data_IF_842824842732
#
_entry.id   IF_842824842732
#
_cell.length_a   1.000
_cell.length_b   1.000
_cell.length_c   1.000
_cell.angle_alpha   90.00
_cell.angle_beta   90.00
_cell.angle_gamma   90.00
#
_symmetry.space_group_name_H-M   'P 1'
#
loop_
_entity.id
_entity.type
_entity.pdbx_description
1 polymer ?
#
# COMPACT_ATOMS: atom_id res chain seq x y z
N UNK A 1 -8.36 39.77 -11.41
CA UNK A 1 -8.46 38.06 -11.19
C UNK A 1 -8.36 37.80 -12.56
N UNK A 2 -7.34 36.44 -12.90
CA UNK A 2 -7.49 35.92 -13.91
C UNK A 2 -8.51 35.12 -14.06
N UNK A 3 -9.27 34.78 -15.36
CA UNK A 3 -10.82 34.13 -15.51
C UNK A 3 -10.30 32.74 -15.26
N UNK A 4 -10.60 31.65 -14.54
CA UNK A 4 -10.43 30.35 -14.73
C UNK A 4 -10.69 29.74 -15.50
N UNK A 5 -9.85 28.55 -16.20
CA UNK A 5 -10.53 27.43 -17.11
C UNK A 5 -11.29 27.54 -17.82
N UNK A 6 -12.29 26.72 -16.27
CA UNK A 6 -13.98 26.48 -17.12
C UNK A 6 -14.96 27.35 -16.97
N UNK A 7 -14.13 28.69 -17.06
CA UNK A 7 -15.36 29.68 -17.52
C UNK A 7 -14.63 30.18 -18.70
N UNK A 8 -13.80 29.70 -19.09
CA UNK A 8 -13.38 30.42 -20.77
C UNK A 8 -11.87 31.07 -20.38
N UNK A 9 -11.41 31.15 -19.41
CA UNK A 9 -10.02 31.41 -19.66
C UNK A 9 -9.01 30.67 -19.96
N UNK A 10 -7.63 30.98 -19.43
CA UNK A 10 -6.53 29.66 -19.67
C UNK A 10 -5.63 29.10 -18.36
N UNK A 11 -5.54 27.78 -18.80
CA UNK A 11 -5.06 27.10 -17.72
C UNK A 11 -3.84 27.42 -17.15
N UNK A 12 -3.63 28.01 -15.21
CA UNK A 12 -2.53 28.11 -15.43
C UNK A 12 -1.36 27.47 -15.31
N UNK A 13 -1.56 25.59 -15.48
CA UNK A 13 -0.60 24.45 -15.95
C UNK A 13 -0.46 24.25 -17.66
N UNK A 14 0.77 24.84 -17.82
CA UNK A 14 0.82 24.29 -19.46
C UNK A 14 1.49 23.37 -19.63
N UNK A 15 2.23 23.06 -18.76
CA UNK A 15 3.05 22.06 -18.70
C UNK A 15 2.37 20.84 -18.31
N UNK A 16 2.96 19.55 -18.55
CA UNK A 16 2.20 18.53 -17.56
C UNK A 16 3.20 17.92 -16.62
N UNK A 17 2.54 17.41 -15.65
CA UNK A 17 3.00 16.72 -14.96
C UNK A 17 3.75 16.11 -15.32
N UNK A 18 4.87 15.29 -14.56
CA UNK A 18 5.88 13.77 -14.94
C UNK A 18 4.87 12.76 -14.93
N UNK A 19 5.61 11.88 -15.70
CA UNK A 19 4.52 10.62 -16.14
C UNK A 19 4.69 9.48 -15.15
N UNK A 20 4.07 8.46 -14.67
CA UNK A 20 4.45 7.45 -14.39
C UNK A 20 3.72 5.99 -14.94
N UNK A 21 4.65 5.14 -14.62
CA UNK A 21 5.84 5.07 -14.13
C UNK A 21 6.80 5.26 -15.12
N UNK A 22 7.65 5.34 -14.23
CA UNK A 22 9.21 6.30 -14.86
C UNK A 22 10.20 4.88 -14.98
N UNK A 23 11.05 4.63 -16.15
CA UNK A 23 12.40 3.76 -16.27
C UNK A 23 13.58 4.03 -17.01
N UNK A 24 14.88 3.51 -16.52
CA UNK A 24 16.01 4.07 -17.40
C UNK A 24 16.74 2.85 -17.96
N UNK A 25 17.89 3.06 -18.14
CA UNK A 25 18.68 1.79 -18.63
C UNK A 25 18.97 0.44 -18.06
N UNK A 26 18.60 1.10 -16.61
CA UNK A 26 18.78 -0.12 -15.21
C UNK A 26 17.98 -1.24 -16.08
N UNK A 27 16.43 -0.50 -16.11
CA UNK A 27 15.28 -1.48 -16.05
C UNK A 27 15.88 -2.70 -17.55
N UNK A 28 16.16 -1.80 -18.53
CA UNK A 28 16.74 -2.18 -19.74
C UNK A 28 17.27 -3.18 -19.51
N UNK A 29 18.73 -2.55 -18.81
CA UNK A 29 19.79 -4.09 -18.59
C UNK A 29 19.20 -5.07 -18.17
N UNK A 30 18.57 -4.90 -16.85
CA UNK A 30 18.21 -6.11 -16.14
C UNK A 30 17.06 -6.95 -16.78
N UNK A 31 16.45 -6.26 -17.70
CA UNK A 31 14.89 -7.21 -18.36
C UNK A 31 15.81 -8.17 -19.41
N UNK A 32 17.11 -8.00 -20.23
CA UNK A 32 18.03 -8.39 -21.40
C UNK A 32 18.81 -9.65 -20.24
N UNK A 33 19.28 -9.19 -19.19
CA UNK A 33 19.61 -10.53 -18.92
C UNK A 33 18.72 -11.46 -18.14
N UNK A 34 17.35 -11.39 -18.20
CA UNK A 34 16.12 -12.14 -17.36
C UNK A 34 16.28 -13.18 -19.25
N UNK A 35 16.03 -12.03 -19.88
CA UNK A 35 15.72 -12.76 -21.39
C UNK A 35 17.07 -13.59 -22.07
N UNK A 36 18.28 -13.30 -21.78
CA UNK A 36 19.69 -14.03 -22.13
C UNK A 36 19.88 -15.30 -21.16
N UNK A 37 19.10 -15.59 -19.68
CA UNK A 37 19.20 -16.15 -18.87
C UNK A 37 18.43 -17.75 -19.04
N UNK A 38 17.34 -17.73 -19.98
CA UNK A 38 16.11 -18.37 -20.38
C UNK A 38 15.34 -18.64 -19.43
N UNK A 39 15.72 -18.05 -17.97
CA UNK A 39 14.54 -18.45 -16.69
C UNK A 39 14.18 -17.29 -16.58
N UNK A 40 12.45 -17.50 -17.10
CA UNK A 40 11.59 -16.30 -16.65
C UNK A 40 10.50 -16.02 -15.72
N UNK A 41 10.60 -17.56 -14.92
CA UNK A 41 10.07 -17.97 -14.11
C UNK A 41 10.75 -18.38 -12.72
N UNK A 42 10.07 -19.24 -11.94
CA UNK A 42 10.67 -20.48 -11.03
C UNK A 42 12.50 -20.90 -10.98
N UNK A 43 13.14 -20.81 -10.62
CA UNK A 43 14.49 -20.94 -10.53
C UNK A 43 15.59 -19.62 -11.25
N UNK A 44 14.92 -18.63 -11.43
CA UNK A 44 15.40 -17.37 -11.78
C UNK A 44 16.28 -17.12 -10.10
N UNK A 45 16.88 -15.58 -10.39
CA UNK A 45 17.39 -15.39 -9.06
C UNK A 45 17.16 -13.92 -8.60
N UNK A 46 16.58 -13.50 -9.35
CA UNK A 46 15.91 -11.71 -8.81
C UNK A 46 15.01 -11.47 -8.22
N UNK A 47 14.04 -12.56 -8.15
CA UNK A 47 12.95 -12.62 -7.06
C UNK A 47 13.99 -12.65 -5.84
N UNK A 48 14.40 -14.03 -5.49
CA UNK A 48 15.40 -13.77 -4.29
C UNK A 48 15.90 -12.67 -4.12
N UNK A 49 16.81 -11.92 -5.19
CA UNK A 49 17.67 -10.88 -4.78
C UNK A 49 16.44 -9.98 -4.21
N UNK A 50 15.36 -9.15 -5.14
CA UNK A 50 14.29 -8.60 -4.50
C UNK A 50 14.16 -8.87 -3.23
N UNK A 51 13.32 -9.88 -3.30
CA UNK A 51 12.84 -10.34 -1.95
C UNK A 51 13.78 -9.77 -0.50
N UNK A 52 14.61 -10.21 -0.55
CA UNK A 52 16.26 -10.12 0.20
C UNK A 52 16.02 -8.43 0.48
N UNK A 53 16.38 -7.55 -0.92
CA UNK A 53 16.50 -6.19 -0.80
C UNK A 53 15.41 -5.44 -0.50
N UNK A 54 14.51 -5.97 -0.29
CA UNK A 54 12.65 -4.98 0.05
C UNK A 54 12.54 -5.41 1.30
N UNK A 55 12.83 -6.55 2.10
CA UNK A 55 12.49 -6.97 3.32
C UNK A 55 13.47 -6.25 4.34
N UNK A 56 14.80 -5.98 3.74
CA UNK A 56 15.86 -4.70 4.22
C UNK A 56 15.20 -3.63 4.06
N UNK A 57 14.65 -3.09 3.34
CA UNK A 57 14.31 -1.70 3.12
C UNK A 57 13.06 -1.38 3.85
N UNK A 58 12.22 -2.05 4.08
CA UNK A 58 11.19 -2.26 5.54
C UNK A 58 11.16 -2.64 5.98
N UNK A 59 12.24 -2.68 6.94
CA UNK A 59 12.69 -3.32 8.21
C UNK A 59 12.34 -4.32 8.53
N UNK A 60 11.78 -5.37 7.71
CA UNK A 60 11.27 -7.06 7.90
C UNK A 60 12.16 -8.38 7.63
N UNK A 61 12.07 -9.04 8.17
CA UNK A 61 13.05 -10.46 8.21
C UNK A 61 12.69 -10.81 7.24
N UNK A 62 11.56 -10.88 6.18
CA UNK A 62 11.17 -12.19 5.15
C UNK A 62 10.51 -10.42 4.39
N UNK A 63 10.42 -10.80 3.00
CA UNK A 63 9.88 -10.18 2.09
C UNK A 63 9.24 -11.83 0.95
N UNK A 64 7.75 -11.45 0.53
CA UNK A 64 7.94 -12.85 -0.29
C UNK A 64 6.40 -12.46 -1.18
N UNK A 65 7.34 -11.95 -2.62
CA UNK A 65 6.79 -11.64 -3.64
C UNK A 65 5.64 -12.54 -4.00
N UNK A 66 4.55 -11.84 -4.42
CA UNK A 66 3.31 -12.42 -4.77
C UNK A 66 2.90 -11.95 -6.57
N UNK A 67 1.96 -12.23 -6.69
CA UNK A 67 0.90 -11.83 -8.16
C UNK A 67 0.54 -10.52 -7.93
N UNK A 68 -0.17 -9.79 -6.71
CA UNK A 68 -0.61 -8.87 -6.77
C UNK A 68 -0.73 -8.25 -5.68
N UNK A 69 -1.14 -7.12 -4.50
CA UNK A 69 -1.43 -6.61 -3.35
C UNK A 69 -2.40 -7.31 -2.51
N UNK A 70 -3.83 -7.59 -3.59
CA UNK A 70 -5.28 -8.51 -3.60
C UNK A 70 -4.38 -9.85 -2.79
N UNK A 71 -3.48 -10.65 -4.07
CA UNK A 71 -3.03 -12.06 -3.60
C UNK A 71 -1.75 -11.50 -2.33
N UNK A 72 -1.46 -10.58 -1.71
CA UNK A 72 -0.36 -10.85 -0.67
C UNK A 72 -1.43 -10.49 0.43
N UNK A 73 -2.42 -9.31 0.23
CA UNK A 73 -3.60 -9.86 1.48
C UNK A 73 -4.05 -11.22 2.02
N UNK A 74 -4.69 -11.56 0.67
CA UNK A 74 -5.30 -13.04 0.97
C UNK A 74 -3.95 -14.37 1.02
N UNK A 75 -3.26 -14.00 0.63
CA UNK A 75 -1.82 -15.17 1.42
C UNK A 75 -1.27 -14.93 2.72
N UNK A 76 -1.29 -13.79 2.80
CA UNK A 76 -1.12 -13.24 4.55
C UNK A 76 -2.15 -13.55 5.29
N UNK A 77 -3.10 -13.40 5.31
CA UNK A 77 -4.68 -13.70 6.19
C UNK A 77 -4.60 -15.24 6.18
N UNK A 78 -4.32 -15.74 5.11
CA UNK A 78 -4.56 -17.45 5.02
C UNK A 78 -3.42 -17.79 5.99
N UNK A 79 -1.95 -17.40 6.21
CA UNK A 79 -0.81 -17.78 6.52
C UNK A 79 -1.23 -17.82 7.90
N UNK A 80 -1.77 -16.56 8.31
CA UNK A 80 -2.52 -15.84 9.91
C UNK A 80 -3.09 -17.11 10.61
N UNK A 81 -4.15 -17.95 10.04
CA UNK A 81 -4.84 -18.92 10.11
C UNK A 81 -6.39 -18.55 10.04
N UNK A 82 -6.22 -17.64 9.22
CA UNK A 82 -7.60 -17.18 8.89
C UNK A 82 -8.76 -18.45 8.23
N UNK A 83 -9.95 -19.00 8.55
CA UNK A 83 -11.00 -19.76 8.30
C UNK A 83 -12.22 -19.44 7.74
N UNK A 84 -12.81 -19.94 7.34
CA UNK A 84 -14.29 -19.36 6.56
C UNK A 84 -15.16 -19.53 8.08
N UNK A 85 -15.94 -18.25 8.25
CA UNK A 85 -16.65 -17.68 9.47
C UNK A 85 -16.08 -17.11 10.32
N UNK A 86 -14.63 -17.01 10.24
CA UNK A 86 -13.69 -15.55 11.20
C UNK A 86 -14.25 -14.39 10.52
N UNK A 87 -13.89 -13.63 11.30
CA UNK A 87 -14.12 -12.03 11.16
C UNK A 87 -12.73 -10.80 11.62
N UNK A 88 -12.38 -10.63 10.31
CA UNK A 88 -11.54 -9.68 9.85
C UNK A 88 -12.28 -8.07 9.93
N UNK A 89 -11.40 -7.49 10.81
CA UNK A 89 -11.57 -5.84 10.54
C UNK A 89 -10.96 -5.09 9.66
N UNK A 90 -12.04 -4.31 8.95
CA UNK A 90 -11.11 -3.45 7.86
C UNK A 90 -12.10 -2.20 8.23
N UNK A 91 -10.73 -1.17 7.39
CA UNK A 91 -11.47 0.76 7.48
C UNK A 91 -12.63 0.72 6.66
N UNK A 92 -13.67 1.09 6.47
CA UNK A 92 -14.76 1.23 5.31
C UNK A 92 -14.34 2.22 4.36
N UNK A 93 -12.68 3.11 4.63
CA UNK A 93 -12.53 4.00 3.51
C UNK A 93 -11.27 3.13 2.88
N UNK A 94 -11.39 2.30 2.01
CA UNK A 94 -10.11 1.97 1.25
C UNK A 94 -10.10 0.83 -0.05
N UNK A 95 -9.08 0.78 -0.93
CA UNK A 95 -9.57 0.03 -1.67
C UNK A 95 -10.10 -1.55 -1.35
N UNK A 96 -10.80 -1.21 -2.41
CA UNK A 96 -11.81 -3.05 -2.62
C UNK A 96 -11.01 -4.35 -2.36
N UNK A 97 -9.71 -3.98 -2.49
CA UNK A 97 -8.95 -5.33 -2.32
C UNK A 97 -8.55 -5.45 -1.23
N UNK A 98 -8.67 -4.97 -0.25
CA UNK A 98 -8.28 -5.06 1.10
C UNK A 98 -10.01 -6.01 1.37
N UNK A 99 -11.27 -5.85 1.05
CA UNK A 99 -12.04 -6.32 1.51
C UNK A 99 -12.62 -7.85 0.96
N UNK A 100 -11.93 -7.77 -0.24
CA UNK A 100 -12.15 -8.65 -1.30
C UNK A 100 -11.04 -9.83 -1.37
N UNK A 101 -9.90 -9.24 0.06
CA UNK A 101 -8.86 -10.57 0.26
C UNK A 101 -9.30 -11.37 1.63
N UNK A 102 -10.91 -11.11 2.51
CA UNK A 102 -11.01 -11.10 3.27
C UNK A 102 -12.22 -12.29 2.71
N UNK A 103 -13.01 -11.85 1.89
CA UNK A 103 -14.20 -12.47 1.54
C UNK A 103 -13.82 -14.08 0.67
N UNK A 104 -12.57 -13.84 -0.29
CA UNK A 104 -11.96 -14.53 -1.06
C UNK A 104 -11.87 -16.08 0.03
N UNK A 105 -11.72 -15.82 1.61
CA UNK A 105 -11.45 -16.67 2.25
C UNK A 105 -12.70 -17.14 2.90
N UNK A 106 -14.00 -17.11 2.66
CA UNK A 106 -14.79 -16.86 3.50
C UNK A 106 -15.04 -16.20 4.80
N UNK A 107 -13.97 -15.32 4.99
CA UNK A 107 -14.31 -14.78 6.40
C UNK A 107 -15.42 -13.61 6.27
N UNK A 108 -15.52 -13.26 7.73
CA UNK A 108 -16.42 -11.83 7.84
C UNK A 108 -16.03 -10.92 7.34
N UNK A 109 -16.66 -9.72 7.27
CA UNK A 109 -15.98 -8.43 7.50
C UNK A 109 -16.50 -7.34 8.83
N UNK A 110 -15.34 -7.02 9.08
CA UNK A 110 -16.02 -6.34 10.28
C UNK A 110 -15.19 -4.59 10.06
N UNK A 111 -16.38 -3.68 9.93
CA UNK A 111 -16.32 -2.63 8.81
C UNK A 111 -16.07 -1.43 10.73
N UNK A 112 -14.41 -1.11 10.63
CA UNK A 112 -13.98 -0.13 11.08
C UNK A 112 -14.66 1.22 10.51
N UNK A 113 -14.59 2.52 11.28
CA UNK A 113 -14.50 4.19 10.54
C UNK A 113 -13.28 4.63 10.53
N UNK A 114 -13.04 5.14 9.91
CA UNK A 114 -11.86 5.71 9.80
C UNK A 114 -12.01 7.46 10.75
N UNK A 115 -10.44 7.79 11.12
CA UNK A 115 -10.65 9.07 11.54
C UNK A 115 -10.35 10.03 10.50
N UNK A 116 -11.67 11.17 10.39
CA UNK A 116 -11.32 12.15 8.98
C UNK A 116 -10.25 13.28 9.12
N UNK A 117 -9.28 13.74 9.82
CA UNK A 117 -8.32 13.75 10.11
C UNK A 117 -7.28 13.08 9.20
N UNK A 118 -7.41 11.81 9.33
CA UNK A 118 -5.94 11.12 8.81
C UNK A 118 -6.42 10.28 7.82
N UNK A 119 -7.89 9.67 7.68
CA UNK A 119 -8.32 9.09 6.51
C UNK A 119 -7.91 7.49 6.92
N UNK A 120 -6.89 7.48 7.81
CA UNK A 120 -6.52 5.77 8.52
C UNK A 120 -7.92 5.33 10.02
N UNK A 121 -7.86 4.12 9.71
CA UNK A 121 -8.90 3.48 10.80
C UNK A 121 -8.62 4.13 12.66
N UNK A 122 -9.89 4.01 12.40
CA UNK A 122 -10.14 4.57 14.41
C UNK A 122 -10.99 3.46 14.85
N UNK A 123 -9.74 2.71 15.86
CA UNK A 123 -10.16 1.57 16.43
C UNK A 123 -11.13 1.81 17.46
N UNK A 124 -10.87 3.16 18.30
CA UNK A 124 -12.18 3.58 18.74
C UNK A 124 -13.50 3.59 18.84
N UNK A 125 -13.87 3.21 17.55
CA UNK A 125 -15.16 3.02 17.03
C UNK A 125 -15.68 1.55 17.21
N UNK A 126 -14.41 0.38 17.17
CA UNK A 126 -14.68 -0.62 17.36
C UNK A 126 -15.09 -1.16 18.37
N UNK A 127 -15.20 -0.79 19.55
CA UNK A 127 -15.62 -1.49 21.29
C UNK A 127 -16.35 -2.23 21.22
N UNK A 128 -17.48 -2.64 20.54
CA UNK A 128 -18.70 -3.03 20.61
C UNK A 128 -19.03 -3.88 19.11
N UNK A 129 -17.97 -4.37 18.49
CA UNK A 129 -17.79 -4.98 16.97
C UNK A 129 -17.28 -6.03 17.07
N UNK A 130 -16.53 -6.12 18.08
CA UNK A 130 -15.41 -7.25 18.30
C UNK A 130 -16.46 -8.26 19.38
N UNK A 131 -16.18 -9.88 18.72
CA UNK A 131 -16.45 -11.13 18.82
C UNK A 131 -15.76 -11.79 18.69
N UNK A 132 -15.70 -12.88 19.36
CA UNK A 132 -14.82 -13.95 19.54
C UNK A 132 -14.43 -15.05 18.49
N UNK A 133 -15.17 -14.27 17.34
CA UNK A 133 -14.83 -14.63 15.82
C UNK A 133 -13.34 -14.05 14.84
N UNK A 134 -13.68 -12.64 16.03
CA UNK A 134 -12.53 -12.03 15.11
C UNK A 134 -11.44 -12.08 15.59
N UNK A 135 -10.12 -11.94 14.48
CA UNK A 135 -8.83 -12.99 14.50
C UNK A 135 -7.54 -11.58 14.01
N UNK A 136 -8.47 -10.75 12.75
CA UNK A 136 -7.06 -10.07 12.58
C UNK A 136 -7.72 -8.94 12.19
N UNK A 137 -7.25 -7.77 12.47
CA UNK A 137 -7.17 -6.46 11.95
C UNK A 137 -6.28 -5.98 11.07
N UNK A 138 -7.07 -5.00 10.15
CA UNK A 138 -6.36 -4.65 9.05
C UNK A 138 -5.81 -3.22 8.88
N UNK A 139 -5.25 -2.52 9.35
CA UNK A 139 -4.66 -0.95 9.37
C UNK A 139 -4.35 -0.82 7.86
N UNK A 140 -5.20 0.06 7.12
CA UNK A 140 -5.03 0.23 5.60
C UNK A 140 -4.05 2.18 5.93
N UNK A 141 -2.77 2.03 5.06
CA UNK A 141 -1.56 2.40 5.39
C UNK A 141 -1.93 4.11 4.26
N UNK A 142 -3.33 4.58 4.15
CA UNK A 142 -4.08 5.07 3.25
C UNK A 142 -3.34 6.73 2.84
N UNK A 143 -3.06 6.87 1.52
CA UNK A 143 -2.51 7.77 0.55
C UNK A 143 -0.99 7.54 1.16
N UNK A 144 -0.29 6.54 1.60
CA UNK A 144 1.17 6.58 2.40
C UNK A 144 1.55 7.01 3.67
N UNK A 145 0.25 7.93 4.45
CA UNK A 145 0.52 8.16 5.94
C UNK A 145 0.00 6.98 6.51
N UNK A 146 1.39 6.23 7.17
CA UNK A 146 1.08 5.36 8.13
C UNK A 146 -0.12 5.64 9.39
N UNK A 147 -0.92 4.48 9.77
CA UNK A 147 -2.16 4.29 10.57
C UNK A 147 -1.69 4.60 11.79
N UNK A 148 -2.51 5.17 13.05
CA UNK A 148 -1.58 5.02 14.83
C UNK A 148 -1.67 3.55 14.48
N UNK A 149 -0.44 3.19 15.13
CA UNK A 149 -0.24 1.99 15.13
C UNK A 149 0.18 1.81 16.33
N UNK A 150 0.53 2.38 17.14
CA UNK A 150 0.46 2.71 18.95
C UNK A 150 -0.90 2.04 18.99
N UNK A 151 -1.67 2.88 18.86
CA UNK A 151 -3.23 2.62 19.17
C UNK A 151 -4.12 1.25 18.06
N UNK A 152 -3.48 1.12 17.08
CA UNK A 152 -3.83 -0.52 16.36
C UNK A 152 -3.26 -1.38 17.40
N UNK A 153 -2.07 -1.58 17.55
CA UNK A 153 -1.20 -2.74 18.34
C UNK A 153 -1.95 -2.77 19.64
N UNK A 154 -2.20 -1.40 20.63
CA UNK A 154 -2.69 -1.58 21.71
C UNK A 154 -4.10 -2.35 22.07
N UNK A 155 -4.89 -1.73 21.17
CA UNK A 155 -6.23 -2.22 20.47
C UNK A 155 -6.45 -4.31 20.65
N UNK A 156 -4.82 -4.33 19.46
CA UNK A 156 -5.20 -5.46 19.00
C UNK A 156 -4.58 -6.70 20.16
N UNK A 157 -3.34 -6.29 20.91
CA UNK A 157 -3.03 -6.55 22.07
C UNK A 157 -3.90 -7.28 23.06
N UNK A 158 -5.08 -6.33 23.54
CA UNK A 158 -6.34 -6.20 24.51
C UNK A 158 -6.99 -7.32 24.16
N UNK A 159 -7.79 -7.52 22.85
CA UNK A 159 -8.03 -8.30 22.37
C UNK A 159 -7.87 -9.74 21.64
N UNK A 160 -6.74 -10.08 21.66
CA UNK A 160 -5.75 -11.50 21.05
C UNK A 160 -6.22 -11.28 19.79
N UNK A 161 -6.05 -10.08 19.18
CA UNK A 161 -5.70 -9.85 17.26
C UNK A 161 -4.29 -9.94 17.14
N UNK A 162 -4.24 -10.28 15.85
CA UNK A 162 -3.31 -10.25 14.89
C UNK A 162 -3.37 -9.20 14.05
N UNK A 163 -2.26 -8.60 13.45
CA UNK A 163 -2.52 -7.06 12.48
C UNK A 163 -1.56 -7.42 11.94
N UNK A 164 -2.32 -7.59 10.36
CA UNK A 164 -2.26 -7.72 9.22
C UNK A 164 -1.77 -5.71 8.39
N UNK A 165 -0.57 -5.13 8.23
CA UNK A 165 -0.58 -4.30 7.53
C UNK A 165 -1.11 -4.14 6.24
N UNK A 166 -1.56 -3.34 5.77
CA UNK A 166 -1.94 -2.82 4.31
C UNK A 166 -1.75 -1.82 3.77
N UNK A 167 0.01 -2.01 3.37
CA UNK A 167 0.77 -1.04 3.36
C UNK A 167 0.76 -0.81 1.68
N UNK A 168 0.03 -1.37 0.81
CA UNK A 168 0.12 -0.67 -0.95
C UNK A 168 0.41 0.29 -1.14
N UNK A 169 0.22 1.28 -0.25
CA UNK A 169 0.00 2.59 -0.41
C UNK A 169 1.53 3.05 0.34
N UNK A 170 1.86 2.18 1.18
CA UNK A 170 3.26 3.25 2.02
C UNK A 170 4.28 2.35 1.96
N UNK A 171 4.98 2.44 0.89
CA UNK A 171 6.07 1.89 0.20
C UNK A 171 7.50 3.13 1.18
N UNK A 172 7.91 2.32 1.80
CA UNK A 172 9.37 3.22 2.57
C UNK A 172 8.94 4.29 3.73
N UNK A 173 7.09 4.19 3.75
CA UNK A 173 6.64 5.33 5.61
C UNK A 173 7.24 4.75 6.19
N UNK A 174 6.81 5.37 7.53
CA UNK A 174 7.56 4.97 8.56
C UNK A 174 6.77 5.71 9.80
N UNK A 175 7.20 4.70 10.89
CA UNK A 175 6.15 4.81 12.28
C UNK A 175 7.20 4.83 13.32
N UNK A 176 7.46 5.89 13.88
CA UNK A 176 8.91 6.36 14.92
C UNK A 176 10.26 5.29 14.63
N UNK A 177 10.59 5.46 13.30
CA UNK A 177 11.51 5.19 12.72
C UNK A 177 11.91 4.03 12.37
N UNK A 178 10.44 3.09 12.35
CA UNK A 178 10.50 1.70 12.09
C UNK A 178 9.76 1.37 10.73
N UNK A 179 9.98 1.04 9.91
CA UNK A 179 9.30 0.96 8.42
C UNK A 179 7.72 0.22 8.43
N UNK A 180 6.81 0.69 7.91
CA UNK A 180 5.40 -0.12 7.83
C UNK A 180 5.40 -1.12 7.19
N UNK A 181 4.40 -2.61 7.43
CA UNK A 181 4.53 -3.73 6.91
C UNK A 181 5.61 -4.47 8.22
N UNK A 182 6.43 -3.85 8.97
CA UNK A 182 7.07 -4.77 9.77
C UNK A 182 6.67 -4.77 10.97
N UNK A 183 5.51 -3.63 11.60
CA UNK A 183 5.23 -3.45 12.71
C UNK A 183 3.91 -4.16 13.40
N UNK A 184 2.88 -4.25 12.39
CA UNK A 184 2.67 -5.95 12.76
C UNK A 184 3.07 -7.37 12.49
N UNK A 185 1.75 -8.28 12.41
CA UNK A 185 2.30 -9.92 12.69
C UNK A 185 2.68 -10.11 11.04
N UNK A 186 2.06 -9.38 10.28
CA UNK A 186 2.43 -9.31 8.82
C UNK A 186 2.17 -8.20 8.05
N UNK A 187 2.63 -7.69 6.91
CA UNK A 187 2.47 -6.51 5.90
C UNK A 187 2.44 -6.84 5.02
N UNK A 188 1.43 -6.52 3.50
CA UNK A 188 0.81 -6.93 2.45
C UNK A 188 1.31 -5.33 1.52
N UNK A 189 1.97 -5.34 0.62
CA UNK A 189 2.29 -4.68 -0.50
C UNK A 189 1.77 -4.92 -1.86
N UNK A 190 1.76 -4.00 -2.33
CA UNK A 190 1.12 -3.48 -4.04
C UNK A 190 2.38 -3.42 -5.19
N UNK A 191 2.42 -3.96 -6.05
CA UNK A 191 3.43 -3.31 -7.52
C UNK A 191 2.83 -2.66 -8.31
N UNK A 192 1.56 -2.52 -8.19
CA UNK A 192 0.10 -2.26 -9.50
C UNK A 192 0.94 -1.07 -10.17
N UNK A 193 0.81 -0.74 -11.47
CA UNK A 193 1.45 0.46 -12.62
C UNK A 193 1.31 1.90 -11.47
N UNK A 194 0.06 2.28 -10.15
CA UNK A 194 0.33 3.93 -9.86
C UNK A 194 1.34 3.67 -8.42
N UNK A 195 1.67 2.35 -8.23
CA UNK A 195 2.72 2.60 -6.28
C UNK A 195 3.54 3.22 -6.92
N UNK A 196 4.18 3.53 -5.67
CA UNK A 196 5.38 4.22 -5.64
C UNK A 196 6.87 3.40 -6.09
N UNK A 197 6.25 2.31 -6.00
CA UNK A 197 7.35 0.87 -6.51
C UNK A 197 6.73 0.13 -7.47
N UNK A 198 6.83 -0.10 -8.87
CA UNK A 198 5.99 -1.04 -9.75
C UNK A 198 6.47 -1.63 -10.44
N UNK A 199 6.23 -2.91 -10.99
CA UNK A 199 6.41 -3.23 -12.48
C UNK A 199 5.31 -3.70 -13.19
N UNK A 200 4.50 -2.54 -13.10
CA UNK A 200 3.31 -2.52 -13.89
C UNK A 200 2.30 -3.83 -12.80
N UNK A 201 2.63 -4.60 -12.35
CA UNK A 201 2.00 -5.71 -11.46
C UNK A 201 2.82 -6.40 -10.57
N UNK A 202 2.03 -6.78 -9.45
CA UNK A 202 2.84 -7.39 -8.64
C UNK A 202 2.38 -7.05 -7.06
N UNK A 203 2.97 -8.13 -5.94
CA UNK A 203 3.14 -7.21 -4.45
C UNK A 203 3.70 -8.55 -3.41
N UNK A 204 3.80 -8.35 -2.44
CA UNK A 204 4.91 -8.94 -1.46
C UNK A 204 3.99 -8.96 0.17
N UNK A 205 4.37 -9.84 0.44
CA UNK A 205 3.98 -10.28 1.78
C UNK A 205 5.36 -9.97 2.80
N UNK A 206 5.35 -9.35 3.70
CA UNK A 206 6.70 -9.29 4.51
C UNK A 206 5.88 -9.44 5.94
N UNK A 207 6.72 -9.99 7.02
CA UNK A 207 6.50 -10.68 8.36
C UNK A 207 8.18 -10.79 8.94
N UNK A 208 8.20 -10.86 9.88
CA UNK A 208 9.10 -11.13 11.41
C UNK A 208 9.43 -12.99 11.49
N UNK A 209 7.73 -13.03 11.46
CA UNK A 209 7.20 -14.43 11.87
C UNK A 209 8.08 -15.86 10.61
N UNK A 210 8.30 -16.57 11.34
CA UNK A 210 9.32 -17.72 10.54
C UNK A 210 8.26 -19.00 10.53
N UNK A 211 6.78 -18.88 10.79
CA UNK A 211 5.63 -19.54 10.55
C UNK A 211 4.96 -19.06 9.47
N UNK A 212 4.72 -17.83 9.93
CA UNK A 212 3.98 -16.95 8.71
C UNK A 212 4.51 -16.76 7.27
N UNK A 213 5.59 -17.09 7.39
CA UNK A 213 6.66 -16.69 6.22
C UNK A 213 6.74 -17.62 4.74
N UNK A 214 7.00 -19.36 6.71
CA UNK A 214 7.13 -20.37 5.83
C UNK A 214 5.83 -20.95 5.49
N UNK A 215 4.59 -20.32 5.59
CA UNK A 215 2.70 -21.20 5.22
C UNK A 215 2.48 -20.00 4.09
N UNK A 216 2.82 -18.50 4.07
CA UNK A 216 3.14 -17.87 3.00
C UNK A 216 3.82 -18.21 1.49
N UNK A 217 4.94 -18.48 2.00
CA UNK A 217 6.23 -19.35 0.55
C UNK A 217 4.81 -20.54 -0.07
N UNK A 218 4.56 -21.40 0.87
CA UNK A 218 4.12 -22.77 0.38
C UNK A 218 2.70 -22.48 -0.32
N UNK A 219 1.90 -20.97 0.05
CA UNK A 219 0.77 -20.98 -0.38
C UNK A 219 1.13 -20.28 -1.44
N UNK A 220 2.18 -19.59 -1.90
CA UNK A 220 2.18 -18.83 -3.14
C UNK A 220 2.62 -19.79 -4.52
N UNK A 221 3.09 -20.55 -3.72
CA UNK A 221 4.09 -21.72 -4.41
C UNK A 221 3.15 -22.87 -4.44
N UNK A 222 1.79 -22.85 -4.53
CA UNK A 222 1.18 -24.42 -4.79
C UNK A 222 1.12 -25.16 -3.76
N UNK A 223 1.48 -24.54 -2.30
CA UNK A 223 1.39 -25.34 -1.77
C UNK A 223 2.36 -26.52 -1.10
N UNK A 224 3.61 -26.18 -2.21
CA UNK A 224 5.27 -26.20 -2.04
C UNK A 224 6.06 -26.35 -0.58
N UNK A 225 6.31 -27.11 0.33
CA UNK A 225 7.23 -26.95 1.61
C UNK A 225 8.33 -26.15 0.51
N UNK A 226 8.80 -25.49 2.01
CA UNK A 226 9.98 -24.59 1.31
C UNK A 226 11.46 -25.21 1.65
N UNK A 227 12.59 -25.39 0.72
CA UNK A 227 13.12 -26.33 0.38
C UNK A 227 12.74 -27.69 0.14
N UNK A 228 12.00 -28.45 0.06
CA UNK A 228 11.63 -29.36 0.01
C UNK A 228 11.27 -30.15 -1.91
N UNK A 229 11.09 -31.45 -1.79
CA UNK A 229 10.70 -31.45 -3.26
C UNK A 229 9.63 -31.33 -4.03
N UNK A 230 10.43 -30.93 -5.35
CA UNK A 230 9.51 -30.26 -6.29
C UNK A 230 7.84 -30.47 -6.41
N UNK A 231 7.74 -31.71 -6.31
CA UNK A 231 6.31 -32.13 -6.51
C UNK A 231 5.58 -32.41 -5.37
N UNK A 232 6.19 -32.16 -4.09
CA UNK A 232 5.24 -32.23 -2.30
C UNK A 232 4.99 -30.99 -2.84
N UNK A 233 3.14 -31.49 -2.03
CA UNK A 233 2.10 -30.74 -1.59
C UNK A 233 1.69 -30.48 -0.40
N UNK A 234 1.99 -29.72 0.52
CA UNK A 234 1.58 -29.95 1.91
C UNK A 234 0.33 -29.23 2.33
N UNK A 235 0.55 -27.96 1.41
CA UNK A 235 -1.45 -26.86 1.76
C UNK A 235 -2.01 -27.23 0.46
N UNK A 236 -3.10 -26.75 0.53
CA UNK A 236 -3.68 -26.84 -0.54
C UNK A 236 -3.00 -24.73 -0.66
N UNK A 237 -2.24 -24.56 -1.65
CA UNK A 237 -1.84 -22.71 -2.07
C UNK A 237 -2.32 -22.88 -3.66
N UNK A 238 -2.32 -21.79 -3.95
CA UNK A 238 -2.11 -21.11 -5.44
C UNK A 238 -1.27 -20.70 -6.11
N UNK A 239 -1.33 -20.44 -7.08
CA UNK A 239 -0.09 -20.37 -8.56
C UNK A 239 -0.14 -18.96 -8.17
N UNK A 240 0.40 -18.00 -7.35
CA UNK A 240 0.88 -16.54 -7.21
C UNK A 240 1.70 -16.21 -7.18
N UNK A 241 2.61 -16.83 -8.02
CA UNK A 241 4.38 -16.77 -7.70
C UNK A 241 4.24 -15.29 -8.94
N UNK A 242 5.45 -14.89 -9.13
CA UNK A 242 5.93 -13.97 -9.88
C UNK A 242 6.40 -14.09 -10.58
N UNK A 243 6.84 -13.50 -11.97
CA UNK A 243 7.61 -13.75 -13.26
C UNK A 243 8.88 -13.04 -12.69
N UNK A 244 10.23 -13.71 -13.55
CA UNK A 244 11.70 -12.91 -12.90
C UNK A 244 11.50 -11.62 -14.04
N UNK A 245 10.71 -11.52 -15.17
CA UNK A 245 10.88 -9.89 -15.25
C UNK A 245 10.19 -8.89 -14.50
N UNK A 246 8.71 -9.19 -13.81
CA UNK A 246 8.65 -8.38 -13.26
C UNK A 246 10.08 -8.10 -11.91
N UNK A 247 10.18 -9.06 -10.92
CA UNK A 247 11.58 -8.49 -10.77
C UNK A 247 12.49 -7.98 -10.91
N UNK A 248 13.20 -8.23 -12.19
CA UNK A 248 14.24 -7.29 -12.92
C UNK A 248 13.36 -5.68 -12.30
N UNK A 249 12.30 -5.48 -13.36
CA UNK A 249 11.69 -4.33 -13.08
C UNK A 249 11.70 -3.64 -11.66
N UNK A 250 11.49 -4.08 -10.52
CA UNK A 250 11.42 -4.32 -8.98
C UNK A 250 12.40 -3.55 -8.82
N UNK A 251 13.84 -4.32 -9.13
CA UNK A 251 14.93 -4.60 -8.50
C UNK A 251 15.44 -3.20 -9.00
N UNK A 252 15.34 -2.60 -10.22
CA UNK A 252 15.38 -1.17 -10.47
C UNK A 252 14.60 -0.21 -9.93
N UNK A 253 13.38 -0.36 -9.67
CA UNK A 253 12.39 0.78 -8.87
C UNK A 253 12.89 0.69 -7.81
N UNK A 254 12.90 -0.10 -6.80
CA UNK A 254 14.02 0.08 -5.21
C UNK A 254 14.84 0.32 -5.42
N UNK A 255 16.09 0.72 -6.46
CA UNK A 255 17.18 1.24 -6.29
C UNK A 255 17.24 2.94 -6.41
N UNK A 256 15.93 3.30 -7.21
CA UNK A 256 15.66 4.54 -7.19
C UNK A 256 14.72 5.14 -6.16
N UNK A 257 14.01 4.47 -5.65
CA UNK A 257 12.82 4.57 -4.78
C UNK A 257 13.18 5.59 -3.27
N UNK A 258 14.33 5.65 -2.78
CA UNK A 258 14.76 6.74 -1.77
C UNK A 258 14.94 8.14 -2.34
N UNK A 259 15.68 8.47 -3.82
CA UNK A 259 15.43 9.75 -4.41
C UNK A 259 14.12 10.13 -4.98
N UNK A 260 13.19 9.26 -5.03
CA UNK A 260 11.60 9.83 -5.37
C UNK A 260 10.83 10.16 -3.84
N UNK A 261 11.19 9.15 -2.69
CA UNK A 261 10.68 9.55 -1.52
C UNK A 261 11.11 10.74 -1.06
N UNK A 262 12.58 10.86 -1.31
CA UNK A 262 12.79 12.65 -0.73
C UNK A 262 12.16 13.59 -1.61
N UNK A 263 11.96 13.54 -3.07
CA UNK A 263 11.07 14.53 -3.70
C UNK A 263 10.10 14.60 -3.58
N UNK A 264 9.11 13.33 -3.16
CA UNK A 264 7.67 13.19 -2.86
C UNK A 264 7.18 14.41 -1.74
N UNK A 265 8.53 13.99 -0.92
CA UNK A 265 8.47 15.08 0.74
C UNK A 265 8.64 15.97 0.58
N UNK A 266 9.83 16.60 0.03
CA UNK A 266 10.06 18.00 -0.22
C UNK A 266 9.26 19.33 -0.85
N UNK A 267 8.40 18.44 -1.99
CA UNK A 267 7.29 18.37 -2.35
C UNK A 267 6.20 18.86 -1.97
N UNK A 268 6.08 17.49 -0.93
CA UNK A 268 4.62 17.54 -0.03
C UNK A 268 4.36 19.06 0.99
N UNK A 269 6.15 19.03 1.60
CA UNK A 269 6.12 20.02 2.30
C UNK A 269 5.81 21.60 2.18
N UNK A 270 6.16 21.38 1.10
CA UNK A 270 6.26 22.94 -0.06
C UNK A 270 4.48 22.95 -0.43
N UNK A 271 3.80 22.00 -0.52
CA UNK A 271 2.38 22.50 -1.02
C UNK A 271 1.54 21.93 0.28
N UNK A 272 1.99 21.69 1.74
CA UNK A 272 0.93 22.26 2.87
C UNK A 272 1.61 23.46 2.93
N UNK A 273 2.90 24.15 3.09
CA UNK A 273 3.00 25.48 3.46
C UNK A 273 2.01 26.30 2.58
N UNK A 274 2.18 25.86 1.17
CA UNK A 274 1.63 26.84 0.30
C UNK A 274 -0.18 27.13 0.30
N UNK A 275 -0.77 25.98 0.69
CA UNK A 275 -1.98 25.43 0.70
C UNK A 275 -2.72 25.94 1.58
N UNK A 276 -2.00 25.59 2.69
CA UNK A 276 -2.63 26.15 4.08
C UNK A 276 -2.43 27.38 4.69
N UNK A 277 -2.29 28.63 3.46
CA UNK A 277 -2.07 29.74 3.20
C UNK A 277 -3.91 30.23 2.60
N UNK A 278 -4.57 28.98 2.15
CA UNK A 278 -5.34 29.20 1.62
C UNK A 278 -6.42 29.26 2.30
N UNK A 279 -7.78 29.71 2.25
CA UNK A 279 -8.91 29.83 3.22
C UNK A 279 -9.67 28.41 2.86
N UNK A 280 -10.00 27.68 3.51
CA UNK A 280 -10.84 26.07 3.26
C UNK A 280 -10.07 25.42 3.16
N UNK A 281 -8.99 25.61 2.38
CA UNK A 281 -8.20 24.16 2.24
C UNK A 281 -7.70 23.92 3.49
N UNK A 282 -7.29 22.65 3.57
CA UNK A 282 -6.65 22.11 4.95
C UNK A 282 -5.92 20.55 4.48
N UNK A 283 -4.58 20.80 3.97
CA UNK A 283 -3.76 19.24 4.06
C UNK A 283 -3.66 18.75 5.22
N UNK A 284 -3.64 17.32 5.12
CA UNK A 284 -3.83 16.51 6.59
C UNK A 284 -2.64 17.09 7.75
N UNK A 285 -3.17 16.84 8.80
CA UNK A 285 -2.25 17.47 10.21
C UNK A 285 -0.96 16.36 9.86
N UNK A 286 0.20 17.17 9.93
CA UNK A 286 1.69 15.87 10.59
C UNK A 286 1.00 15.57 12.03
N UNK A 287 1.74 14.35 12.06
CA UNK A 287 1.37 13.75 13.27
C UNK A 287 3.52 13.20 13.05
N UNK A 288 3.54 13.61 14.27
CA UNK A 288 5.46 13.72 15.24
C UNK A 288 6.09 12.24 14.77
N UNK A 289 4.87 11.40 15.37
CA UNK A 289 5.34 10.01 15.34
C UNK A 289 5.42 9.37 13.94
N UNK A 290 4.84 9.79 12.81
CA UNK A 290 5.26 9.55 11.45
C UNK A 290 6.66 9.74 11.11
N UNK A 291 7.90 9.40 10.88
CA UNK A 291 8.98 9.72 10.59
C UNK A 291 9.29 9.79 9.70
N UNK A 292 8.14 9.40 8.63
CA UNK A 292 8.19 9.43 7.09
C UNK A 292 6.94 9.46 6.53
N UNK A 293 6.60 9.96 5.55
CA UNK A 293 5.38 9.22 4.64
C UNK A 293 5.51 9.52 3.47
N UNK A 294 5.30 8.02 2.69
CA UNK A 294 5.11 7.54 1.21
C UNK A 294 4.86 8.78 0.52
N UNK A 295 3.76 9.43 0.70
CA UNK A 295 3.22 9.81 -0.51
C UNK A 295 2.50 9.40 -1.64
N UNK A 296 1.67 8.08 -1.69
CA UNK A 296 1.47 7.72 -2.88
C UNK A 296 0.23 8.84 -3.28
N UNK A 297 -0.77 9.32 -2.56
CA UNK A 297 -1.30 10.53 -2.97
C UNK A 297 -0.82 11.65 -2.36
N UNK A 298 -1.52 12.57 -2.78
CA UNK A 298 -1.17 14.08 -1.53
C UNK A 298 -2.86 14.49 -1.29
N UNK A 299 -2.68 14.41 -0.15
CA UNK A 299 -4.21 14.73 0.03
C UNK A 299 -4.28 15.69 1.14
N UNK A 300 -5.80 16.35 0.71
CA UNK A 300 -6.24 17.68 1.38
C UNK A 300 -7.63 17.78 1.71
N UNK A 301 -8.14 18.79 2.23
CA UNK A 301 -9.55 18.87 2.91
C UNK A 301 -9.83 20.43 2.04
N UNK A 302 -11.19 20.10 1.76
CA UNK A 302 -11.70 21.68 1.54
C UNK A 302 -12.87 21.65 1.84
N UNK A 303 -12.98 23.46 2.08
CA UNK A 303 -14.05 23.60 3.00
C UNK A 303 -15.39 24.02 1.92
N UNK A 304 -16.50 23.84 1.63
CA UNK A 304 -17.37 23.93 0.76
C UNK A 304 -17.71 25.53 1.00
N UNK A 305 -17.82 25.90 2.18
CA UNK A 305 -18.71 27.53 2.38
C UNK A 305 -17.02 28.66 2.64
N UNK A 306 -15.98 28.17 2.28
CA UNK A 306 -15.51 28.80 1.57
C UNK A 306 -15.10 29.26 0.54
N UNK A 307 -16.21 28.33 -0.55
CA UNK A 307 -15.83 28.45 -1.82
C UNK A 307 -17.35 28.77 -2.67
N UNK A 308 -17.82 29.30 -1.79
CA UNK A 308 -19.58 29.62 -2.25
C UNK A 308 -20.54 28.43 -2.34
N UNK A 309 -19.82 27.23 -1.95
CA UNK A 309 -20.84 26.05 -1.38
C UNK A 309 -21.01 25.44 -2.87
N UNK A 310 -19.31 25.56 -3.73
CA UNK A 310 -18.92 24.69 -4.70
C UNK A 310 -19.07 23.36 -4.04
N UNK A 311 -19.49 22.09 -4.62
CA UNK A 311 -19.57 20.77 -4.75
C UNK A 311 -18.32 20.12 -4.98
N UNK A 312 -17.57 19.00 -4.62
CA UNK A 312 -16.45 18.64 -4.45
C UNK A 312 -16.23 18.06 -5.96
N UNK A 313 -17.58 17.64 -6.56
CA UNK A 313 -16.97 17.28 -8.13
C UNK A 313 -17.08 18.31 -9.04
N UNK A 314 -17.13 19.67 -9.07
CA UNK A 314 -17.06 20.71 -9.77
C UNK A 314 -15.74 20.92 -9.35
N UNK A 315 -15.67 21.08 -7.79
CA UNK A 315 -14.39 21.94 -7.30
C UNK A 315 -12.88 20.75 -8.10
N UNK A 316 -13.17 19.68 -8.27
CA UNK A 316 -11.91 18.63 -8.65
C UNK A 316 -12.19 18.72 -10.33
N UNK A 317 -13.11 19.01 -10.77
CA UNK A 317 -13.07 19.71 -11.95
C UNK A 317 -12.18 20.58 -12.33
N UNK A 318 -12.52 21.81 -11.70
CA UNK A 318 -12.04 22.71 -11.98
C UNK A 318 -10.07 23.09 -12.04
N UNK A 319 -10.33 21.96 -10.90
CA UNK A 319 -8.63 21.65 -10.99
C UNK A 319 -7.65 20.84 -12.37
N UNK A 320 -8.65 20.31 -12.50
CA UNK A 320 -8.02 19.66 -13.42
C UNK A 320 -8.00 20.33 -14.61
N UNK A 321 -9.42 21.36 -15.33
CA UNK A 321 -9.24 22.28 -16.52
C UNK A 321 -8.19 22.81 -16.10
N UNK A 322 -7.74 23.32 -14.73
CA UNK A 322 -6.21 24.34 -14.51
C UNK A 322 -5.03 23.29 -14.89
N UNK A 323 -4.89 22.29 -15.28
CA UNK A 323 -3.89 20.96 -15.62
C UNK A 323 -3.36 20.39 -14.21
N UNK A 324 -4.29 20.53 -13.27
CA UNK A 324 -3.78 20.15 -12.09
C UNK A 324 -4.63 18.82 -11.72
N UNK A 325 -3.89 17.16 -11.65
CA UNK A 325 -4.32 16.15 -11.82
C UNK A 325 -5.38 16.26 -10.05
N UNK A 326 -6.48 16.03 -10.14
CA UNK A 326 -7.18 16.06 -8.69
C UNK A 326 -8.09 14.57 -8.75
N UNK A 327 -8.23 14.16 -7.46
CA UNK A 327 -8.95 12.81 -7.51
C UNK A 327 -9.85 12.86 -6.38
N UNK A 328 -11.67 12.33 -6.47
CA UNK A 328 -12.48 12.25 -5.36
C UNK A 328 -11.79 11.47 -3.95
N UNK A 329 -11.21 10.31 -4.08
CA UNK A 329 -10.50 9.44 -3.66
C UNK A 329 -11.53 7.90 -3.69
N UNK A 330 -11.61 7.29 -2.93
CA UNK A 330 -12.62 6.01 -2.72
C UNK A 330 -14.42 6.35 -2.29
N UNK A 331 -15.08 5.55 -2.70
CA UNK A 331 -16.16 6.02 -2.51
C UNK A 331 -16.57 5.05 -1.98
#
# INVERSE_FOLDING_TARGET
MEIPKILGGEPVRKKPFPSWPIFDEKERELLLKVLESGRWGVGGKLQEEFENKFAEFQDAKYALLCSSGTTALKIALKAMGISPGDEVIVPSYTFIGTATAVLDLNANIVYADICPETYTIDVENLKNKITEKTKVVIPVHFAGRPADMDAVKEFAEQHNLMVLEDAAQAHGAEWRNRRVGALGDAGAFSFQSSKNITAGEGGAVTTDDDEIASIAWSLRNVGRPRGGPWYEHRLFGWNYRITEWQAAILLAQLERAPKLMEKRDSSARYLDKLLGEVDGVEPLKSDPRITRHAYHLYVFRYDPSQFNGLDKELFIQSLREEGIPCNSGYR
#
